data_IF_337555790876
#
_entry.id   IF_337555790876
#
_cell.length_a   1.000
_cell.length_b   1.000
_cell.length_c   1.000
_cell.angle_alpha   90.00
_cell.angle_beta   90.00
_cell.angle_gamma   90.00
#
_symmetry.space_group_name_H-M   'P 1'
#
loop_
_entity.id
_entity.type
_entity.pdbx_description
1 polymer ?
#
# COMPACT_ATOMS: atom_id res chain seq x y z
N UNK A 1 -76.03 -14.32 -47.39
CA UNK A 1 -74.29 -14.44 -47.29
C UNK A 1 -73.89 -12.94 -46.89
N UNK A 2 -73.19 -13.37 -45.69
CA UNK A 2 -72.21 -12.11 -45.50
C UNK A 2 -70.78 -12.86 -45.21
N UNK A 3 -69.86 -12.45 -45.64
CA UNK A 3 -68.57 -12.32 -45.36
C UNK A 3 -68.03 -12.32 -43.97
N UNK A 4 -67.60 -13.57 -43.67
CA UNK A 4 -66.88 -13.24 -42.38
C UNK A 4 -65.32 -11.73 -42.27
N UNK A 5 -65.07 -11.42 -41.03
CA UNK A 5 -64.08 -10.52 -41.35
C UNK A 5 -63.14 -11.47 -40.38
N UNK A 6 -61.89 -12.02 -40.60
CA UNK A 6 -60.75 -12.35 -40.17
C UNK A 6 -59.95 -11.30 -39.29
N UNK A 7 -60.39 -10.99 -37.61
CA UNK A 7 -59.48 -10.00 -37.30
C UNK A 7 -57.69 -11.11 -37.03
N UNK A 8 -56.90 -10.59 -37.30
CA UNK A 8 -55.71 -10.55 -37.62
C UNK A 8 -55.03 -10.29 -36.03
N UNK A 9 -54.59 -10.73 -35.05
CA UNK A 9 -54.44 -10.23 -33.61
C UNK A 9 -52.80 -9.96 -34.08
N UNK A 10 -52.14 -8.99 -33.97
CA UNK A 10 -50.83 -9.07 -34.21
C UNK A 10 -50.40 -8.74 -32.86
N UNK A 11 -49.52 -9.98 -32.04
CA UNK A 11 -49.13 -10.36 -30.85
C UNK A 11 -47.86 -9.51 -30.87
N UNK A 12 -48.03 -8.33 -30.45
CA UNK A 12 -46.42 -7.25 -29.79
C UNK A 12 -45.65 -7.71 -28.59
N UNK A 13 -44.89 -8.60 -28.91
CA UNK A 13 -43.73 -9.50 -28.21
C UNK A 13 -42.40 -7.78 -27.83
N UNK A 14 -42.92 -7.41 -26.47
CA UNK A 14 -42.19 -6.40 -26.10
C UNK A 14 -40.88 -7.23 -25.71
N UNK A 15 -39.77 -7.25 -26.14
CA UNK A 15 -38.72 -7.67 -25.61
C UNK A 15 -38.55 -7.02 -24.90
N UNK A 16 -38.55 -7.29 -23.42
CA UNK A 16 -37.48 -6.38 -22.34
C UNK A 16 -36.08 -6.68 -22.55
N UNK A 17 -35.58 -5.82 -23.37
CA UNK A 17 -34.09 -5.74 -23.03
C UNK A 17 -33.70 -5.46 -22.05
N UNK A 18 -33.08 -6.93 -21.00
CA UNK A 18 -32.52 -6.78 -19.84
C UNK A 18 -31.03 -5.63 -20.16
N UNK A 19 -31.15 -4.51 -19.46
CA UNK A 19 -29.82 -3.82 -19.46
C UNK A 19 -28.97 -4.49 -18.33
N UNK A 20 -28.10 -5.45 -18.97
CA UNK A 20 -27.30 -6.10 -17.58
C UNK A 20 -26.56 -4.37 -17.12
N UNK A 21 -26.29 -4.37 -15.86
CA UNK A 21 -25.58 -3.62 -15.33
C UNK A 21 -24.12 -3.63 -15.91
N UNK A 22 -23.58 -3.21 -17.10
CA UNK A 22 -22.02 -3.14 -17.05
C UNK A 22 -21.29 -3.39 -15.85
N UNK A 23 -20.95 -4.66 -14.91
CA UNK A 23 -19.64 -4.74 -14.20
C UNK A 23 -18.80 -4.18 -15.19
N UNK A 24 -18.46 -2.93 -14.86
CA UNK A 24 -16.92 -1.85 -14.89
C UNK A 24 -15.69 -3.01 -14.89
N UNK A 25 -15.47 -3.51 -15.63
CA UNK A 25 -14.06 -4.41 -15.76
C UNK A 25 -13.16 -4.14 -15.00
N UNK A 26 -13.18 -4.30 -13.33
CA UNK A 26 -12.57 -4.21 -12.59
C UNK A 26 -11.01 -4.71 -13.42
N UNK A 27 -10.38 -3.56 -13.48
CA UNK A 27 -8.84 -3.83 -13.69
C UNK A 27 -8.23 -4.60 -12.84
N UNK A 28 -8.02 -6.31 -13.28
CA UNK A 28 -7.50 -7.06 -12.39
C UNK A 28 -5.84 -7.75 -12.64
N UNK A 29 -5.23 -6.87 -11.73
CA UNK A 29 -3.83 -6.95 -12.17
C UNK A 29 -3.69 -8.11 -11.46
N UNK A 30 -2.93 -9.26 -11.91
CA UNK A 30 -2.08 -10.23 -10.88
C UNK A 30 -1.04 -10.34 -10.64
N UNK A 31 -0.52 -10.88 -9.67
CA UNK A 31 0.74 -11.34 -9.63
C UNK A 31 1.72 -11.95 -10.25
N UNK A 32 2.87 -12.28 -10.77
CA UNK A 32 3.62 -13.14 -11.68
C UNK A 32 3.63 -14.15 -10.93
N UNK A 33 4.00 -14.35 -9.83
CA UNK A 33 4.20 -15.18 -8.48
C UNK A 33 3.91 -14.64 -7.09
N UNK A 34 3.27 -15.77 -6.25
CA UNK A 34 3.61 -15.47 -5.10
C UNK A 34 4.14 -16.37 -3.84
N UNK A 35 4.64 -16.05 -2.85
CA UNK A 35 5.10 -17.51 -1.75
C UNK A 35 5.08 -16.05 -0.23
N UNK A 36 6.15 -17.01 0.92
CA UNK A 36 6.43 -16.36 2.01
C UNK A 36 7.60 -16.84 2.54
N UNK A 37 7.69 -15.94 3.53
CA UNK A 37 9.50 -15.90 4.00
C UNK A 37 9.14 -16.03 5.75
N UNK A 38 9.58 -16.36 6.25
CA UNK A 38 9.71 -16.38 8.03
C UNK A 38 11.05 -16.07 8.08
N UNK A 39 10.96 -14.60 9.11
CA UNK A 39 11.87 -13.84 9.23
C UNK A 39 12.30 -14.50 10.59
N UNK A 40 13.67 -15.11 10.51
CA UNK A 40 14.47 -15.86 11.70
C UNK A 40 14.85 -15.29 12.86
N UNK A 41 14.27 -13.76 12.86
CA UNK A 41 14.97 -12.99 13.93
C UNK A 41 14.02 -12.91 15.33
N UNK A 42 12.90 -12.92 14.45
CA UNK A 42 11.51 -12.99 15.16
C UNK A 42 10.70 -13.92 15.09
N UNK A 43 10.28 -14.48 14.08
CA UNK A 43 9.87 -15.91 14.05
C UNK A 43 8.59 -15.11 13.10
N UNK A 44 8.27 -13.97 12.95
CA UNK A 44 7.08 -13.16 12.08
C UNK A 44 7.20 -13.74 10.06
N UNK A 45 5.97 -14.67 9.85
CA UNK A 45 6.48 -14.97 9.02
C UNK A 45 5.51 -13.32 7.87
N UNK A 46 5.95 -13.24 6.74
CA UNK A 46 5.27 -12.62 5.58
C UNK A 46 5.37 -12.95 4.12
N UNK A 47 4.24 -12.88 3.28
CA UNK A 47 3.95 -13.45 2.21
C UNK A 47 4.50 -12.29 1.33
N UNK A 48 4.30 -12.61 0.27
CA UNK A 48 5.25 -12.07 -0.90
C UNK A 48 4.80 -12.10 -2.12
N UNK A 49 4.30 -11.07 -3.15
CA UNK A 49 4.12 -11.22 -4.48
C UNK A 49 4.92 -10.56 -5.32
N UNK A 50 5.25 -11.16 -6.90
CA UNK A 50 6.09 -10.51 -7.71
C UNK A 50 5.43 -9.82 -8.54
N UNK A 51 6.24 -8.74 -8.78
CA UNK A 51 5.82 -7.92 -9.90
C UNK A 51 7.05 -7.18 -10.85
N UNK A 52 7.45 -7.01 -11.97
CA UNK A 52 8.38 -6.66 -12.61
C UNK A 52 9.66 -6.88 -12.14
N UNK A 53 10.27 -8.19 -12.12
CA UNK A 53 11.06 -9.05 -11.28
C UNK A 53 11.60 -8.51 -10.22
N UNK A 54 10.38 -8.13 -9.48
CA UNK A 54 10.60 -7.93 -8.07
C UNK A 54 9.74 -8.19 -7.13
N UNK A 55 10.14 -9.06 -5.89
CA UNK A 55 9.35 -9.77 -4.88
C UNK A 55 8.63 -8.37 -3.83
N UNK A 56 7.82 -8.53 -3.64
CA UNK A 56 7.06 -7.19 -2.50
C UNK A 56 6.49 -7.89 -1.52
N UNK A 57 6.94 -7.87 -0.10
CA UNK A 57 6.01 -8.46 1.17
C UNK A 57 4.60 -7.58 0.86
N UNK A 58 3.71 -8.36 1.64
CA UNK A 58 2.39 -7.54 1.37
C UNK A 58 1.80 -7.09 2.98
N UNK A 59 2.44 -7.65 3.50
CA UNK A 59 2.42 -7.19 5.29
C UNK A 59 3.94 -6.44 5.25
N UNK A 60 4.00 -5.17 6.00
CA UNK A 60 4.76 -4.26 6.89
C UNK A 60 5.23 -4.58 7.75
N UNK A 61 6.85 -4.63 7.58
CA UNK A 61 7.49 -4.96 8.62
C UNK A 61 7.28 -5.01 10.19
N UNK A 62 7.43 -6.17 10.89
CA UNK A 62 7.47 -5.72 12.34
C UNK A 62 8.27 -6.26 13.05
N UNK A 63 9.70 -6.52 12.45
CA UNK A 63 10.99 -6.71 13.53
C UNK A 63 11.39 -5.39 14.31
N UNK A 64 11.27 -5.68 15.70
CA UNK A 64 11.43 -4.67 17.02
C UNK A 64 13.29 -4.02 16.99
N UNK A 65 13.85 -3.31 16.35
CA UNK A 65 15.33 -3.32 16.83
C UNK A 65 15.08 -2.95 17.92
N UNK A 66 16.11 -2.31 18.88
CA UNK A 66 16.68 -1.49 19.68
C UNK A 66 15.97 -0.04 20.34
N UNK A 67 16.08 1.02 19.02
CA UNK A 67 15.53 1.96 19.06
C UNK A 67 15.36 2.81 17.59
N UNK A 68 14.57 3.67 17.56
CA UNK A 68 14.27 4.76 16.10
C UNK A 68 13.00 3.67 15.69
N UNK A 69 12.23 3.05 16.23
CA UNK A 69 10.76 2.12 15.97
C UNK A 69 9.53 2.32 17.07
N UNK A 70 8.65 2.47 16.51
CA UNK A 70 7.14 2.81 17.23
C UNK A 70 6.40 1.51 16.86
N UNK A 71 5.79 0.54 17.80
CA UNK A 71 5.02 -0.87 17.45
C UNK A 71 4.13 -0.40 18.01
N UNK A 72 2.96 -0.36 17.48
CA UNK A 72 2.08 0.02 18.12
C UNK A 72 1.03 -0.86 18.78
N UNK A 73 1.33 -2.70 18.21
CA UNK A 73 0.67 -3.52 19.02
C UNK A 73 1.66 -4.05 20.03
N UNK A 74 3.00 -3.82 20.45
CA UNK A 74 3.67 -3.78 21.60
C UNK A 74 4.04 -3.03 22.25
N UNK A 75 4.31 -1.41 21.59
CA UNK A 75 4.50 -0.16 22.77
C UNK A 75 3.49 0.54 23.37
N UNK A 76 3.27 0.33 24.49
CA UNK A 76 1.97 1.37 25.48
C UNK A 76 1.71 2.22 24.87
N UNK A 77 0.43 2.89 24.39
CA UNK A 77 -0.04 4.32 24.12
C UNK A 77 0.67 4.89 25.35
N UNK A 78 1.09 5.99 25.02
CA UNK A 78 1.29 7.43 26.03
C UNK A 78 -0.12 7.54 26.82
N UNK A 79 -0.15 7.45 28.04
CA UNK A 79 -1.59 7.94 28.95
C UNK A 79 -2.49 9.45 28.62
N UNK A 80 -3.09 9.25 27.85
CA UNK A 80 -4.10 10.66 27.43
C UNK A 80 -3.94 10.41 25.82
N UNK A 81 -3.50 9.23 25.22
CA UNK A 81 -4.36 8.72 23.70
C UNK A 81 -5.38 7.84 24.24
N UNK A 82 -6.32 7.63 23.40
CA UNK A 82 -7.44 6.89 23.32
C UNK A 82 -7.29 5.47 23.03
N UNK A 83 -6.69 4.68 24.39
CA UNK A 83 -6.52 3.25 24.59
C UNK A 83 -7.38 2.73 25.35
N UNK A 84 -8.57 2.25 24.42
CA UNK A 84 -9.78 1.47 24.87
C UNK A 84 -9.57 -0.13 25.27
N UNK A 85 -8.10 -0.72 25.39
CA UNK A 85 -7.36 -1.89 26.09
C UNK A 85 -7.61 -3.00 24.82
N UNK A 86 -7.56 -2.22 23.32
CA UNK A 86 -7.93 -3.27 21.87
C UNK A 86 -6.66 -2.86 20.94
N UNK A 87 -5.67 -2.28 21.61
CA UNK A 87 -4.92 -1.91 20.48
C UNK A 87 -4.15 -3.00 20.38
N UNK A 88 -3.76 -3.72 20.74
CA UNK A 88 -2.94 -5.04 20.22
C UNK A 88 -3.39 -5.29 18.60
N UNK A 89 -4.95 -5.87 19.49
CA UNK A 89 -5.55 -6.55 18.09
C UNK A 89 -5.63 -5.20 16.92
N UNK A 90 -5.82 -4.25 17.35
CA UNK A 90 -6.14 -3.30 16.23
C UNK A 90 -5.10 -2.15 15.61
N UNK A 91 -3.80 -3.12 16.18
CA UNK A 91 -2.79 -2.38 15.07
C UNK A 91 -1.78 -3.35 14.79
N UNK A 92 -2.46 -4.72 15.09
CA UNK A 92 -1.37 -5.94 14.71
C UNK A 92 -0.76 -6.26 13.64
N UNK A 93 -2.03 -5.53 12.45
CA UNK A 93 -1.82 -5.78 10.78
C UNK A 93 -0.57 -4.56 10.51
N UNK A 94 -0.46 -3.51 11.01
CA UNK A 94 0.06 -2.25 10.45
C UNK A 94 1.80 -2.52 10.60
N UNK A 95 2.21 -2.59 11.89
CA UNK A 95 3.44 -3.51 11.58
C UNK A 95 4.07 -2.06 12.31
N UNK A 96 5.31 -2.00 12.77
CA UNK A 96 6.37 -0.90 12.98
C UNK A 96 6.26 0.50 12.35
N UNK A 97 6.48 1.60 13.11
CA UNK A 97 7.14 2.56 12.13
C UNK A 97 8.36 2.86 12.73
N UNK A 98 9.62 3.68 11.53
CA UNK A 98 10.56 3.06 11.77
C UNK A 98 11.43 4.94 11.59
N UNK A 99 12.27 5.59 12.06
CA UNK A 99 13.28 6.10 11.50
C UNK A 99 13.58 5.92 10.51
N UNK A 100 14.67 6.48 9.41
CA UNK A 100 15.25 5.99 8.32
C UNK A 100 16.16 5.25 8.64
N UNK A 101 16.81 5.22 10.08
CA UNK A 101 18.42 4.85 10.40
C UNK A 101 17.84 3.10 10.66
N UNK A 102 17.01 3.43 11.92
CA UNK A 102 16.08 1.93 12.05
C UNK A 102 15.36 1.05 11.41
N UNK A 103 15.24 2.16 10.39
CA UNK A 103 14.63 1.13 8.85
C UNK A 103 15.55 0.28 7.84
N UNK A 104 16.75 0.99 7.68
CA UNK A 104 17.88 0.43 6.98
C UNK A 104 18.41 -1.21 8.16
N UNK A 105 18.07 -0.57 9.67
CA UNK A 105 19.01 -1.66 10.21
C UNK A 105 17.80 -3.17 10.57
N UNK A 106 16.64 -2.33 9.96
CA UNK A 106 15.76 -3.55 10.43
C UNK A 106 15.21 -4.69 9.33
N UNK A 107 15.89 -4.04 8.41
CA UNK A 107 15.79 -5.34 7.00
C UNK A 107 15.92 -6.43 7.53
N UNK A 108 15.12 -7.58 7.18
CA UNK A 108 15.89 -8.65 7.05
C UNK A 108 16.85 -9.57 5.64
N UNK A 109 18.03 -10.75 6.13
CA UNK A 109 18.26 -10.67 5.04
C UNK A 109 17.99 -11.05 3.53
N UNK A 110 18.79 -10.76 2.39
CA UNK A 110 17.73 -10.81 1.30
C UNK A 110 16.99 -10.47 0.90
N UNK A 111 16.67 -9.24 1.47
CA UNK A 111 15.20 -7.97 1.34
C UNK A 111 16.54 -6.58 1.63
N UNK A 112 15.50 -5.97 1.61
CA UNK A 112 16.00 -4.25 1.17
C UNK A 112 14.73 -3.60 1.24
N UNK A 113 15.28 -2.05 1.33
CA UNK A 113 14.23 -1.66 1.20
C UNK A 113 14.25 -0.83 -0.26
N UNK A 114 12.92 -0.68 -1.13
CA UNK A 114 12.63 -0.40 -2.63
C UNK A 114 12.96 0.86 -2.61
N UNK A 115 13.98 1.16 -3.19
CA UNK A 115 13.94 2.44 -4.27
C UNK A 115 12.70 3.14 -4.80
N UNK A 116 13.31 4.47 -4.84
CA UNK A 116 12.18 5.05 -5.82
C UNK A 116 11.91 4.84 -7.45
N UNK A 117 12.90 4.06 -8.06
CA UNK A 117 12.72 3.66 -8.89
C UNK A 117 12.09 2.28 -8.60
N UNK A 118 12.16 1.21 -7.84
CA UNK A 118 11.51 0.24 -7.81
C UNK A 118 9.84 0.69 -7.82
N UNK A 119 9.45 1.34 -6.68
CA UNK A 119 8.18 1.73 -6.51
C UNK A 119 7.60 2.28 -8.10
N UNK A 120 8.22 3.42 -9.08
CA UNK A 120 7.81 3.50 -10.35
C UNK A 120 7.97 2.56 -11.11
N UNK A 121 8.39 1.26 -10.81
CA UNK A 121 8.63 0.13 -11.72
C UNK A 121 6.91 -0.80 -11.63
N UNK A 122 6.63 -1.03 -9.88
CA UNK A 122 5.72 -0.85 -9.85
C UNK A 122 4.24 -0.29 -10.08
N UNK A 123 4.22 1.16 -9.79
CA UNK A 123 3.21 2.42 -10.28
C UNK A 123 3.15 1.98 -11.70
N UNK A 124 4.14 1.49 -12.84
CA UNK A 124 3.89 1.55 -13.89
C UNK A 124 3.42 0.33 -14.53
N UNK A 125 3.79 -0.90 -13.57
CA UNK A 125 2.57 -2.20 -13.76
C UNK A 125 1.22 -1.91 -13.69
N UNK A 126 1.40 -1.08 -12.17
CA UNK A 126 -0.30 -1.07 -12.27
C UNK A 126 -0.58 0.29 -13.03
N UNK A 127 -0.26 0.71 -14.40
CA UNK A 127 -0.82 1.67 -15.46
C UNK A 127 -0.93 2.98 -15.44
N UNK A 128 0.37 3.48 -13.82
CA UNK A 128 0.67 4.75 -14.19
C UNK A 128 1.18 5.11 -15.17
N UNK A 129 1.07 6.94 -15.94
CA UNK A 129 2.06 6.98 -16.90
C UNK A 129 2.99 7.40 -16.81
N UNK A 130 3.79 7.55 -17.44
CA UNK A 130 5.72 8.00 -17.76
C UNK A 130 5.28 9.59 -17.36
N UNK A 131 4.95 9.78 -17.57
CA UNK A 131 4.55 11.58 -17.56
C UNK A 131 4.37 11.53 -16.03
N UNK A 132 3.14 10.90 -15.11
CA UNK A 132 3.01 11.00 -13.50
C UNK A 132 4.08 10.27 -13.06
N UNK A 133 4.93 9.12 -13.35
CA UNK A 133 5.98 8.22 -12.75
C UNK A 133 6.94 9.63 -12.06
N UNK A 134 7.34 10.30 -12.72
CA UNK A 134 8.14 11.64 -12.05
C UNK A 134 7.70 12.75 -11.24
N UNK A 135 6.73 12.53 -11.21
CA UNK A 135 6.08 14.10 -10.34
C UNK A 135 6.28 13.69 -8.95
N UNK A 136 6.16 14.61 -8.68
CA UNK A 136 5.83 15.14 -6.70
C UNK A 136 4.68 15.47 -6.82
N UNK A 137 3.89 14.89 -5.81
CA UNK A 137 2.57 15.43 -4.84
C UNK A 137 1.70 14.02 -5.30
N UNK A 138 0.43 14.16 -4.96
CA UNK A 138 -0.81 13.44 -5.97
C UNK A 138 -0.60 13.20 -7.10
N UNK A 139 -0.72 12.07 -7.78
CA UNK A 139 -0.57 11.59 -9.34
C UNK A 139 -1.24 9.83 -9.53
N UNK A 140 -1.06 10.20 -10.55
CA UNK A 140 -2.13 8.56 -11.26
C UNK A 140 -2.88 8.94 -10.74
N UNK A 141 -4.31 7.56 -11.02
CA UNK A 141 -6.03 7.52 -11.37
C UNK A 141 -6.51 6.49 -10.47
N UNK A 142 -5.97 5.40 -10.62
CA UNK A 142 -6.24 4.02 -9.93
C UNK A 142 -5.33 3.91 -8.90
N UNK A 143 -3.80 3.64 -8.55
CA UNK A 143 -2.72 3.32 -8.27
C UNK A 143 -3.04 3.60 -6.71
N UNK A 144 -3.54 3.87 -6.06
CA UNK A 144 -3.80 4.46 -4.62
C UNK A 144 -5.01 3.22 -4.20
N UNK A 145 -5.33 3.23 -4.93
CA UNK A 145 -6.87 1.88 -4.59
C UNK A 145 -5.90 0.45 -4.93
N UNK A 146 -5.52 0.58 -6.20
CA UNK A 146 -4.72 -0.75 -6.62
C UNK A 146 -3.34 -1.58 -5.77
N UNK A 147 -3.14 -0.48 -5.12
CA UNK A 147 -1.87 -0.62 -4.23
C UNK A 147 -2.36 -0.97 -2.72
N UNK A 148 -3.82 -0.99 -2.14
CA UNK A 148 -4.30 -1.39 -1.58
C UNK A 148 -5.12 -2.75 -1.27
N UNK A 149 -5.38 -3.17 -2.39
CA UNK A 149 -5.92 -4.37 -2.93
C UNK A 149 -5.14 -5.60 -2.50
N UNK A 150 -6.14 -6.00 -1.49
CA UNK A 150 -5.33 -7.46 -0.95
C UNK A 150 -5.75 -8.75 -1.94
N UNK A 151 -5.78 -9.92 -1.37
CA UNK A 151 -5.43 -11.10 -2.19
C UNK A 151 -6.40 -11.29 -3.33
N UNK A 152 -7.50 -10.61 -3.02
CA UNK A 152 -8.54 -10.75 -4.50
C UNK A 152 -8.00 -9.64 -5.66
N UNK A 153 -7.45 -8.62 -5.16
CA UNK A 153 -6.56 -7.97 -6.12
C UNK A 153 -5.01 -8.23 -6.74
N UNK A 154 -4.59 -7.10 -6.43
CA UNK A 154 -2.77 -7.25 -6.68
C UNK A 154 -2.08 -7.74 -5.77
N UNK A 155 -2.50 -7.76 -4.62
CA UNK A 155 -2.04 -8.37 -3.26
C UNK A 155 -1.13 -7.89 -2.75
N UNK A 156 -0.48 -6.31 -2.69
CA UNK A 156 0.25 -5.42 -2.52
C UNK A 156 -0.37 -5.44 -0.80
N UNK A 157 -1.81 -4.59 -0.70
CA UNK A 157 -2.29 -4.65 0.52
C UNK A 157 -1.44 -3.95 1.34
N UNK A 158 -1.34 -2.45 0.74
CA UNK A 158 -0.31 -1.30 1.54
C UNK A 158 -1.65 -1.06 2.71
N UNK A 159 -1.25 -0.95 3.99
CA UNK A 159 -1.59 -0.72 5.40
C UNK A 159 -2.14 0.60 5.49
N UNK A 160 -2.69 1.73 6.16
CA UNK A 160 -3.15 2.70 6.39
C UNK A 160 -2.35 3.35 7.83
N UNK A 161 -1.61 2.64 7.85
CA UNK A 161 -0.72 2.90 9.53
C UNK A 161 -0.17 4.19 10.24
N UNK A 162 -0.88 5.01 9.49
CA UNK A 162 -0.34 6.28 9.84
C UNK A 162 1.00 7.11 9.73
N UNK A 163 1.11 7.67 10.47
CA UNK A 163 2.94 8.05 10.96
C UNK A 163 2.87 8.45 12.63
N UNK A 164 4.23 8.77 12.41
CA UNK A 164 4.73 8.91 13.85
C UNK A 164 5.96 10.32 13.75
N UNK A 165 5.51 11.93 14.42
CA UNK A 165 7.01 13.00 14.03
C UNK A 165 6.96 13.10 15.22
N UNK A 166 8.52 12.43 15.50
CA UNK A 166 9.17 12.84 17.09
C UNK A 166 9.21 14.79 17.60
N UNK A 167 8.47 14.97 18.28
CA UNK A 167 8.76 16.27 18.91
C UNK A 167 9.03 16.04 20.22
N UNK A 168 10.33 17.14 20.27
CA UNK A 168 11.51 17.15 21.50
C UNK A 168 10.33 17.93 22.92
N UNK A 169 8.86 18.68 22.77
CA UNK A 169 8.35 19.58 23.16
C UNK A 169 7.36 18.73 24.31
N UNK A 170 6.66 18.03 23.79
CA UNK A 170 5.27 17.65 24.20
C UNK A 170 5.24 15.79 24.05
N UNK A 171 4.88 15.45 23.04
CA UNK A 171 5.36 13.72 22.93
C UNK A 171 5.16 13.73 21.49
N UNK A 172 5.54 12.62 21.37
CA UNK A 172 5.70 12.11 19.98
C UNK A 172 4.25 11.76 19.42
N UNK A 173 4.05 12.68 17.95
CA UNK A 173 2.79 12.71 17.46
C UNK A 173 2.25 11.12 16.73
N UNK A 174 1.55 10.18 17.01
CA UNK A 174 1.21 9.19 16.39
C UNK A 174 -0.07 9.62 15.68
N UNK A 175 -0.52 9.86 14.45
CA UNK A 175 -1.37 10.18 13.55
C UNK A 175 -1.89 9.26 12.62
N UNK A 176 -3.11 9.84 12.27
CA UNK A 176 -3.74 9.58 11.14
C UNK A 176 -3.73 8.13 10.11
N UNK A 177 -3.87 7.16 11.61
CA UNK A 177 -3.95 5.63 11.38
C UNK A 177 -5.67 5.31 10.32
N UNK A 178 -5.65 4.65 9.49
CA UNK A 178 -6.59 4.28 8.78
C UNK A 178 -6.86 5.76 8.11
N UNK A 179 -6.39 6.34 7.73
CA UNK A 179 -6.13 7.58 6.77
C UNK A 179 -5.48 7.65 6.14
N UNK A 180 -4.22 7.74 6.73
CA UNK A 180 -2.62 7.58 5.72
C UNK A 180 -2.31 6.42 5.86
N UNK A 181 -1.45 6.01 4.57
CA UNK A 181 0.07 4.67 4.93
C UNK A 181 1.29 5.64 4.36
N UNK A 182 2.24 5.65 5.03
CA UNK A 182 3.68 6.09 4.38
C UNK A 182 4.98 4.90 4.91
N UNK A 183 5.51 5.04 3.72
CA UNK A 183 6.56 4.38 3.24
C UNK A 183 7.71 4.48 2.77
N UNK A 184 8.44 4.44 3.52
CA UNK A 184 9.81 4.74 3.10
C UNK A 184 10.47 4.39 1.81
N UNK A 185 11.44 5.01 1.02
CA UNK A 185 11.95 4.55 -0.17
C UNK A 185 13.62 4.31 0.60
N UNK A 186 14.34 3.50 -0.27
CA UNK A 186 15.79 3.56 0.17
C UNK A 186 16.69 5.30 -0.83
N UNK A 187 16.07 5.99 -1.00
CA UNK A 187 16.20 6.87 -1.72
C UNK A 187 16.34 8.36 -1.42
N UNK A 188 17.16 9.00 -1.30
CA UNK A 188 17.82 9.99 -0.83
C UNK A 188 17.15 11.03 -1.85
N UNK A 189 16.43 12.66 -1.02
CA UNK A 189 16.15 13.08 -1.96
C UNK A 189 17.11 14.52 -2.20
N UNK A 190 18.40 14.32 -3.45
CA UNK A 190 19.39 15.01 -3.45
C UNK A 190 19.14 16.27 -4.39
N UNK A 191 17.97 16.58 -4.22
CA UNK A 191 17.42 18.25 -4.56
C UNK A 191 17.11 18.71 -3.08
N UNK A 192 17.28 18.44 -2.43
CA UNK A 192 17.05 18.79 -1.32
C UNK A 192 18.23 18.94 0.18
N UNK A 193 19.23 18.57 -0.61
CA UNK A 193 20.46 18.62 0.74
C UNK A 193 20.42 18.90 2.17
N UNK A 194 20.24 20.36 2.17
CA UNK A 194 20.50 21.38 3.28
C UNK A 194 19.07 19.81 4.26
N UNK A 195 18.12 19.75 3.92
CA UNK A 195 16.51 18.32 4.62
C UNK A 195 17.37 17.56 4.93
N UNK A 196 18.81 16.79 4.62
CA UNK A 196 18.66 15.58 4.63
C UNK A 196 17.40 14.37 4.39
N UNK A 197 16.45 14.84 3.00
CA UNK A 197 15.23 14.31 3.64
C UNK A 197 15.24 12.75 2.28
N UNK A 198 14.48 11.83 2.39
CA UNK A 198 14.46 10.74 1.71
C UNK A 198 12.80 10.43 1.15
N UNK A 199 12.93 10.30 -0.37
CA UNK A 199 11.95 9.73 -0.55
C UNK A 199 10.54 8.94 -0.17
N UNK A 200 9.24 8.99 0.01
CA UNK A 200 8.51 7.90 0.17
C UNK A 200 7.35 7.86 -0.39
N UNK A 201 6.57 7.23 -0.24
CA UNK A 201 5.20 6.77 -0.26
C UNK A 201 3.84 7.34 0.43
N UNK A 202 2.81 7.59 -0.14
CA UNK A 202 1.48 8.20 0.69
C UNK A 202 0.41 7.04 -0.40
N UNK A 203 -0.01 6.16 0.78
CA UNK A 203 -1.53 5.59 0.77
C UNK A 203 -2.10 7.17 1.33
N UNK A 204 -3.21 7.00 0.90
CA UNK A 204 -4.62 7.72 1.40
C UNK A 204 -6.34 6.91 1.23
N UNK A 205 -6.95 6.78 2.61
CA UNK A 205 -8.21 6.31 2.03
C UNK A 205 -9.04 6.72 1.40
N UNK A 206 -9.40 5.63 0.68
CA UNK A 206 -10.73 6.07 0.13
C UNK A 206 -10.30 7.14 -1.30
N UNK A 207 -8.87 6.59 -1.83
CA UNK A 207 -8.05 8.06 -2.78
C UNK A 207 -7.63 6.72 -3.78
N UNK A 208 -8.06 7.67 -5.22
CA UNK A 208 -7.41 6.46 -6.51
C UNK A 208 -5.54 6.94 -6.67
N UNK A 209 -5.54 7.76 -5.88
CA UNK A 209 -4.04 8.50 -5.90
C UNK A 209 -3.00 8.09 -4.98
N UNK A 210 -1.87 7.80 -5.38
CA UNK A 210 -0.70 7.87 -4.86
C UNK A 210 0.17 9.17 -4.89
N UNK A 211 0.92 9.40 -3.25
CA UNK A 211 1.40 10.50 -3.24
C UNK A 211 3.00 10.11 -3.10
N UNK A 212 3.88 10.90 -4.28
CA UNK A 212 5.46 10.66 -3.94
C UNK A 212 6.31 12.00 -3.58
N UNK A 213 6.54 12.18 -2.52
CA UNK A 213 6.92 13.31 -2.07
C UNK A 213 8.14 12.91 -0.69
N UNK A 214 9.35 13.78 -0.65
CA UNK A 214 10.24 13.76 0.32
C UNK A 214 10.40 14.34 2.27
N UNK A 215 10.52 13.71 3.02
CA UNK A 215 11.12 14.28 4.05
C UNK A 215 11.93 13.92 4.97
N UNK A 216 12.24 14.26 6.13
CA UNK A 216 13.65 14.21 6.99
C UNK A 216 13.61 13.12 7.70
N UNK A 217 14.79 12.51 7.41
CA UNK A 217 14.78 11.05 8.28
C UNK A 217 14.44 10.97 9.37
N UNK A 218 14.05 11.50 10.32
CA UNK A 218 13.64 11.58 11.70
C UNK A 218 12.20 11.30 11.76
N UNK A 219 11.33 11.28 10.89
CA UNK A 219 10.14 10.78 10.95
C UNK A 219 9.91 9.30 10.51
N UNK A 220 8.82 8.53 11.21
CA UNK A 220 8.78 7.16 11.52
C UNK A 220 7.93 7.24 10.57
N UNK A 221 8.34 5.68 9.66
CA UNK A 221 7.42 5.61 8.54
C UNK A 221 7.27 4.04 8.66
N UNK A 222 6.46 3.40 8.23
CA UNK A 222 6.54 1.98 7.55
C UNK A 222 7.57 1.79 6.67
N UNK A 223 7.89 0.20 6.23
CA UNK A 223 8.49 -0.87 5.74
C UNK A 223 7.72 -1.25 4.85
N UNK A 224 8.46 -1.07 3.34
CA UNK A 224 7.55 -2.78 2.86
C UNK A 224 8.80 -2.93 2.09
N UNK A 225 9.28 -4.32 2.48
CA UNK A 225 10.18 -5.01 1.80
C UNK A 225 10.04 -5.61 0.30
N UNK A 226 11.26 -5.30 -0.39
CA UNK A 226 11.09 -5.68 -1.40
C UNK A 226 12.83 -6.69 -1.39
N UNK A 227 12.58 -7.61 -2.85
CA UNK A 227 13.91 -8.23 -3.51
C UNK A 227 13.76 -8.84 -4.67
N UNK A 228 14.96 -8.37 -5.03
CA UNK A 228 15.44 -8.87 -6.68
C UNK A 228 14.45 -10.60 -6.67
N UNK A 229 13.37 -10.78 -7.52
CA UNK A 229 13.40 -11.82 -7.72
C UNK A 229 14.36 -13.07 -8.84
N UNK A 230 14.67 -14.11 -7.30
CA UNK A 230 15.54 -15.48 -8.12
C UNK A 230 14.92 -15.71 -9.61
N UNK A 231 16.21 -15.89 -10.77
CA UNK A 231 15.71 -16.90 -11.79
C UNK A 231 15.18 -17.72 -11.87
N UNK A 232 14.03 -18.55 -11.98
CA UNK A 232 13.99 -20.04 -11.76
C UNK A 232 14.35 -20.07 -13.10
N UNK A 233 15.06 -20.92 -12.45
CA UNK A 233 16.19 -22.21 -13.76
C UNK A 233 15.54 -23.22 -13.73
#
# INVERSE_FOLDING_TARGET
MKPMKQYMLLLLVMLFGSVACDDQDKISIQPEATGSYTDVRDGNEYHWVRYAGLEWMTENLKFVPEKGVFAPDLTPVPEGYYDDGKNAEYYKDFGGLYDYEAAKAAIPEGWRLPTDADWQKLERVLGMSSGDLEQLGRRGSVQGELLQQGTDGTGIDLQLSGYLIPDDRTMDIYSFVKVYGFYWTATVDETKPESNSVYYRQIIYNSSEVVRNSMTKNNLLSIRCVRDATSIE
#
